data_IF_021875376933
#
_entry.id   IF_021875376933
#
_cell.length_a   1.000
_cell.length_b   1.000
_cell.length_c   1.000
_cell.angle_alpha   90.00
_cell.angle_beta   90.00
_cell.angle_gamma   90.00
#
_symmetry.space_group_name_H-M   'P 1'
#
loop_
_entity.id
_entity.type
_entity.pdbx_description
1 polymer ?
#
# COMPACT_ATOMS: atom_id res chain seq x y z
N UNK A 1 -26.34 -14.15 -19.15
CA UNK A 1 -26.35 -14.44 -17.99
C UNK A 1 -25.49 -13.69 -16.75
N UNK A 2 -24.05 -13.96 -17.07
CA UNK A 2 -23.08 -13.83 -16.29
C UNK A 2 -22.77 -12.70 -16.17
N UNK A 3 -22.49 -11.28 -17.22
CA UNK A 3 -22.31 -10.26 -16.98
C UNK A 3 -23.63 -9.66 -16.18
N UNK A 4 -24.96 -9.69 -16.20
CA UNK A 4 -25.89 -8.97 -15.47
C UNK A 4 -25.13 -9.37 -13.90
N UNK A 5 -24.93 -10.71 -13.30
CA UNK A 5 -24.58 -11.14 -12.12
C UNK A 5 -23.24 -10.41 -11.47
N UNK A 6 -22.14 -10.05 -12.67
CA UNK A 6 -21.38 -9.53 -12.11
C UNK A 6 -21.28 -7.77 -11.91
N UNK A 7 -22.48 -7.12 -12.90
CA UNK A 7 -22.75 -5.99 -12.24
C UNK A 7 -23.62 -6.26 -11.31
N UNK A 8 -24.33 -6.86 -11.10
CA UNK A 8 -25.02 -6.59 -9.67
C UNK A 8 -24.08 -6.85 -8.34
N UNK A 9 -23.36 -7.60 -8.12
CA UNK A 9 -22.58 -7.83 -7.31
C UNK A 9 -21.48 -6.67 -7.10
N UNK A 10 -20.95 -5.99 -8.04
CA UNK A 10 -20.28 -4.80 -8.01
C UNK A 10 -21.13 -3.21 -7.93
N UNK A 11 -22.38 -3.45 -7.79
CA UNK A 11 -23.40 -2.52 -7.76
C UNK A 11 -24.10 -3.05 -6.40
N UNK A 12 -24.03 -3.69 -5.68
CA UNK A 12 -24.00 -4.10 -4.14
C UNK A 12 -23.14 -4.09 -3.12
N UNK A 13 -21.95 -4.03 -4.04
CA UNK A 13 -20.76 -3.61 -2.90
C UNK A 13 -20.35 -1.87 -2.64
N UNK A 14 -21.33 -1.29 -3.65
CA UNK A 14 -21.54 -0.14 -3.36
C UNK A 14 -22.02 0.87 -2.66
N UNK A 15 -23.16 0.00 -1.90
CA UNK A 15 -23.87 0.47 -0.83
C UNK A 15 -25.26 1.50 -1.32
N UNK A 16 -25.46 1.24 -2.50
CA UNK A 16 -26.45 2.08 -2.91
C UNK A 16 -27.68 1.57 -3.06
N UNK A 17 -28.38 2.66 -2.03
CA UNK A 17 -30.12 1.90 -1.11
C UNK A 17 -30.83 1.85 -2.54
N UNK A 18 -30.84 0.41 -2.59
CA UNK A 18 -32.22 -0.29 -4.06
C UNK A 18 -31.84 0.23 -5.43
N UNK A 19 -30.55 -0.17 -6.12
CA UNK A 19 -30.35 -0.54 -7.37
C UNK A 19 -31.46 -0.91 -8.34
N UNK A 20 -31.83 -0.65 -9.68
CA UNK A 20 -32.53 -0.90 -10.25
C UNK A 20 -31.92 -1.30 -11.52
N UNK A 21 -31.72 -2.66 -11.76
CA UNK A 21 -31.02 -3.50 -12.87
C UNK A 21 -31.53 -4.31 -13.56
N UNK A 22 -32.08 -3.83 -15.03
CA UNK A 22 -32.66 -4.65 -15.52
C UNK A 22 -32.02 -4.95 -16.91
N UNK A 23 -32.88 -5.94 -17.52
CA UNK A 23 -31.79 -6.76 -19.32
C UNK A 23 -33.07 -5.93 -20.09
N UNK A 24 -32.86 -5.25 -20.95
CA UNK A 24 -33.33 -4.92 -22.38
C UNK A 24 -33.68 -5.32 -22.87
N UNK A 25 -34.60 -6.58 -23.34
CA UNK A 25 -34.77 -7.46 -24.08
C UNK A 25 -33.83 -8.49 -24.76
N UNK A 26 -33.77 -8.63 -25.76
CA UNK A 26 -32.43 -9.98 -25.98
C UNK A 26 -31.38 -9.13 -26.95
N UNK A 27 -31.34 -8.05 -26.63
CA UNK A 27 -30.61 -6.81 -27.53
C UNK A 27 -29.29 -6.88 -26.93
N UNK A 28 -29.00 -7.95 -25.70
CA UNK A 28 -27.80 -7.68 -24.89
C UNK A 28 -27.59 -6.43 -23.87
N UNK A 29 -28.31 -5.38 -23.56
CA UNK A 29 -28.44 -4.08 -23.09
C UNK A 29 -28.91 -4.43 -22.08
N UNK A 30 -28.37 -3.36 -20.76
CA UNK A 30 -28.66 -3.70 -19.14
C UNK A 30 -28.72 -2.45 -19.27
N UNK A 31 -30.06 -1.85 -18.20
CA UNK A 31 -30.54 -0.96 -18.18
C UNK A 31 -29.96 -0.29 -15.95
N UNK A 32 -29.38 -0.11 -15.81
CA UNK A 32 -28.58 0.27 -14.41
C UNK A 32 -29.15 1.62 -13.78
N UNK A 33 -29.91 2.04 -12.84
CA UNK A 33 -30.37 3.26 -12.31
C UNK A 33 -29.99 3.00 -10.91
N UNK A 34 -29.22 4.33 -10.15
CA UNK A 34 -28.55 4.05 -9.41
C UNK A 34 -29.43 5.49 -8.09
N UNK A 35 -30.28 5.14 -7.79
CA UNK A 35 -30.79 6.62 -7.13
C UNK A 35 -29.57 6.97 -5.86
N UNK A 36 -29.72 8.31 -5.68
CA UNK A 36 -28.86 8.68 -4.89
C UNK A 36 -27.51 8.43 -4.82
N UNK A 37 -26.49 8.00 -5.70
CA UNK A 37 -25.27 7.63 -6.14
C UNK A 37 -24.88 9.19 -6.30
N UNK A 38 -23.72 9.70 -5.53
CA UNK A 38 -23.55 10.98 -5.01
C UNK A 38 -21.80 10.86 -6.18
N UNK A 39 -21.38 9.64 -6.39
CA UNK A 39 -19.81 10.02 -7.39
C UNK A 39 -20.22 9.03 -8.58
N UNK A 40 -21.12 9.36 -9.66
CA UNK A 40 -21.39 9.09 -10.80
C UNK A 40 -20.03 8.44 -11.88
N UNK A 41 -19.34 9.14 -11.71
CA UNK A 41 -17.82 8.76 -12.69
C UNK A 41 -17.71 7.71 -12.34
N UNK A 42 -17.15 8.00 -10.81
CA UNK A 42 -16.13 6.67 -9.82
C UNK A 42 -16.87 5.41 -10.69
N UNK A 43 -18.60 5.09 -10.23
CA UNK A 43 -19.31 3.92 -9.97
C UNK A 43 -19.22 3.70 -12.04
N UNK A 44 -19.29 4.25 -12.78
CA UNK A 44 -19.40 4.03 -14.55
C UNK A 44 -18.08 3.68 -14.82
N UNK A 45 -16.82 4.27 -14.23
CA UNK A 45 -15.48 3.69 -14.51
C UNK A 45 -14.93 1.93 -13.67
N UNK A 46 -16.01 1.69 -12.52
CA UNK A 46 -15.93 0.51 -12.12
C UNK A 46 -16.84 -0.25 -12.80
N UNK A 47 -18.25 0.33 -13.26
CA UNK A 47 -18.94 -0.88 -13.71
C UNK A 47 -17.93 -1.24 -15.50
N UNK A 48 -17.61 0.25 -15.82
CA UNK A 48 -17.16 -0.18 -17.20
C UNK A 48 -15.94 -1.12 -17.29
N UNK A 49 -14.84 -1.27 -15.68
CA UNK A 49 -13.42 -1.77 -15.64
C UNK A 49 -13.66 -3.58 -15.93
N UNK A 50 -13.30 -3.92 -17.27
CA UNK A 50 -12.74 -5.44 -17.00
C UNK A 50 -11.93 -6.23 -15.61
N UNK A 51 -12.01 -6.92 -14.87
CA UNK A 51 -11.13 -7.44 -14.07
C UNK A 51 -10.53 -8.36 -14.94
N UNK A 52 -9.04 -8.46 -15.15
CA UNK A 52 -8.43 -9.44 -15.51
C UNK A 52 -8.21 -10.45 -14.26
N UNK A 53 -8.08 -11.32 -14.66
CA UNK A 53 -7.49 -12.31 -13.31
C UNK A 53 -6.01 -13.01 -13.68
N UNK A 54 -5.56 -12.64 -12.73
CA UNK A 54 -3.48 -12.77 -13.42
C UNK A 54 -3.31 -13.35 -12.17
N UNK A 55 -2.43 -14.92 -12.37
CA UNK A 55 -1.90 -15.09 -11.98
C UNK A 55 -0.07 -14.81 -11.89
N UNK A 56 0.64 -14.54 -10.49
CA UNK A 56 1.83 -14.22 -10.41
C UNK A 56 2.69 -15.20 -9.53
N UNK A 57 3.84 -15.45 -9.93
CA UNK A 57 4.72 -16.00 -9.15
C UNK A 57 5.16 -14.97 -7.71
N UNK A 58 5.59 -14.56 -6.92
CA UNK A 58 6.08 -13.94 -5.62
C UNK A 58 7.34 -14.79 -5.60
N UNK A 59 8.12 -13.55 -4.90
CA UNK A 59 9.63 -13.57 -3.94
C UNK A 59 8.95 -13.85 -2.58
N UNK A 60 9.68 -14.82 -1.86
CA UNK A 60 9.79 -15.04 -0.59
C UNK A 60 10.43 -14.01 0.24
N UNK A 61 9.84 -13.95 1.09
CA UNK A 61 10.88 -12.75 2.17
C UNK A 61 12.47 -12.97 2.34
N UNK A 62 12.97 -14.35 2.53
CA UNK A 62 13.74 -14.99 2.33
C UNK A 62 14.93 -14.59 1.18
N UNK A 63 14.25 -14.19 -0.20
CA UNK A 63 14.40 -13.66 -1.40
C UNK A 63 15.16 -12.22 -0.96
N UNK A 64 14.05 -11.87 -1.41
CA UNK A 64 13.98 -9.90 -1.51
C UNK A 64 14.26 -9.24 0.05
N UNK A 65 14.14 -9.98 1.13
CA UNK A 65 14.67 -9.32 2.63
C UNK A 65 15.96 -8.75 2.61
N UNK A 66 17.11 -9.15 2.29
CA UNK A 66 18.10 -8.10 1.86
C UNK A 66 17.98 -7.11 1.29
N UNK A 67 16.79 -6.57 0.00
CA UNK A 67 16.78 -5.74 -0.76
C UNK A 67 15.90 -4.60 0.28
N UNK A 68 15.04 -5.01 1.13
CA UNK A 68 14.44 -4.34 1.66
C UNK A 68 15.27 -3.78 2.90
N UNK A 69 16.09 -4.31 3.35
CA UNK A 69 17.10 -3.93 4.35
C UNK A 69 18.21 -3.02 3.70
N UNK A 70 18.65 -3.15 2.49
CA UNK A 70 19.28 -2.32 1.82
C UNK A 70 18.26 -0.81 1.20
N UNK A 71 17.44 -1.03 1.14
CA UNK A 71 16.40 -0.11 0.94
C UNK A 71 16.54 1.04 2.17
N UNK A 72 16.15 0.14 2.90
CA UNK A 72 16.13 0.97 4.22
C UNK A 72 17.35 2.02 4.53
N UNK A 73 18.42 1.37 4.49
CA UNK A 73 19.57 1.61 4.60
C UNK A 73 19.86 3.03 3.63
N UNK A 74 19.65 2.66 2.43
CA UNK A 74 19.90 3.99 1.54
C UNK A 74 18.99 5.54 1.58
N UNK A 75 17.50 4.59 2.34
CA UNK A 75 16.43 5.49 2.91
C UNK A 75 16.49 6.77 3.44
N UNK A 76 17.22 6.24 4.93
CA UNK A 76 18.03 6.66 6.38
C UNK A 76 19.06 7.83 5.34
N UNK A 77 19.91 7.58 4.61
CA UNK A 77 21.19 8.10 4.33
C UNK A 77 20.60 9.34 3.40
N UNK A 78 19.65 9.18 2.92
CA UNK A 78 18.32 10.19 1.76
C UNK A 78 18.08 11.16 2.68
N UNK A 79 17.32 10.59 4.12
CA UNK A 79 16.42 11.94 4.86
C UNK A 79 17.17 12.38 5.70
N UNK A 80 18.57 12.38 5.87
CA UNK A 80 19.99 12.87 6.89
C UNK A 80 20.19 13.54 5.98
N UNK A 81 20.68 13.52 4.51
CA UNK A 81 20.91 14.48 3.79
C UNK A 81 19.98 15.75 3.89
N UNK A 82 18.84 15.20 3.77
CA UNK A 82 17.38 16.29 3.27
C UNK A 82 17.45 17.35 4.99
N UNK A 83 17.98 16.63 5.97
CA UNK A 83 17.86 17.45 7.33
C UNK A 83 19.13 18.41 7.46
N UNK A 84 20.15 17.74 7.08
CA UNK A 84 21.30 18.70 6.84
C UNK A 84 21.21 20.24 5.68
N UNK A 85 20.56 20.06 4.76
CA UNK A 85 20.44 20.75 3.74
C UNK A 85 19.31 21.65 4.02
N UNK A 86 18.45 21.65 5.38
CA UNK A 86 17.36 22.13 5.65
C UNK A 86 18.23 23.28 6.82
N UNK A 87 18.96 23.07 7.71
CA UNK A 87 19.13 23.47 8.86
C UNK A 87 20.28 24.52 8.45
N UNK A 88 20.63 24.90 7.38
CA UNK A 88 21.53 26.19 6.73
C UNK A 88 20.68 27.05 6.09
N UNK A 89 19.60 27.43 6.52
CA UNK A 89 18.51 28.50 6.76
C UNK A 89 18.20 28.60 7.74
N UNK A 90 18.62 29.20 8.80
CA UNK A 90 18.10 29.90 10.38
C UNK A 90 19.03 29.77 11.11
N UNK A 91 19.59 30.45 11.92
CA UNK A 91 20.57 31.61 12.93
C UNK A 91 19.80 30.88 13.58
N UNK A 92 20.07 29.77 14.72
CA UNK A 92 19.73 30.40 16.18
C UNK A 92 20.70 29.41 17.11
N UNK A 93 21.82 29.32 17.85
CA UNK A 93 22.45 29.27 18.66
C UNK A 93 21.40 29.15 19.69
N UNK A 94 20.61 28.32 19.85
CA UNK A 94 19.36 27.74 21.31
C UNK A 94 19.25 26.46 21.58
N UNK A 95 19.79 25.55 20.72
CA UNK A 95 19.37 24.04 21.18
C UNK A 95 20.29 23.42 21.50
N UNK A 96 21.66 24.08 22.02
CA UNK A 96 22.81 23.21 22.78
C UNK A 96 22.99 22.80 24.28
N UNK A 97 21.51 23.49 24.93
CA UNK A 97 21.38 23.66 26.61
C UNK A 97 20.31 23.14 27.03
N UNK A 98 19.67 22.18 26.70
CA UNK A 98 18.71 21.34 27.90
C UNK A 98 19.00 19.82 28.08
N UNK A 99 19.75 19.95 29.06
CA UNK A 99 19.95 18.60 29.85
C UNK A 99 19.00 17.76 30.10
N UNK A 100 19.38 16.32 29.70
CA UNK A 100 18.59 14.99 30.09
C UNK A 100 17.57 15.01 31.53
N UNK A 101 16.10 14.56 31.20
CA UNK A 101 15.67 13.88 32.17
C UNK A 101 14.96 13.15 31.44
N UNK A 102 14.83 11.35 31.94
CA UNK A 102 14.21 10.66 31.86
C UNK A 102 12.07 10.85 31.14
N UNK A 103 12.21 10.46 30.18
CA UNK A 103 10.94 9.52 30.11
C UNK A 103 10.85 8.61 28.81
N UNK A 104 10.97 7.25 29.26
CA UNK A 104 10.82 5.58 28.56
C UNK A 104 9.76 5.83 27.10
N UNK A 105 10.38 6.98 26.37
CA UNK A 105 9.72 6.58 24.90
C UNK A 105 10.66 5.68 23.80
N UNK A 106 10.06 4.39 23.58
CA UNK A 106 10.66 4.17 22.81
C UNK A 106 11.23 4.59 21.84
N UNK A 107 12.51 4.76 21.07
CA UNK A 107 13.14 5.67 20.41
C UNK A 107 12.70 4.48 18.72
N UNK A 108 11.75 5.22 18.28
CA UNK A 108 11.25 4.74 16.70
C UNK A 108 12.51 5.00 15.98
N UNK A 109 13.15 4.05 15.72
CA UNK A 109 14.58 3.68 14.80
C UNK A 109 14.26 4.86 13.60
N UNK A 110 15.33 5.00 13.43
CA UNK A 110 15.44 6.49 11.90
C UNK A 110 14.87 5.13 11.17
N UNK A 111 14.40 4.64 11.12
CA UNK A 111 13.93 3.47 9.68
C UNK A 111 12.65 3.78 8.86
N UNK A 112 12.93 4.38 7.80
CA UNK A 112 11.76 4.82 7.31
C UNK A 112 10.96 4.19 6.49
N UNK A 113 11.46 2.86 6.24
CA UNK A 113 10.57 1.32 5.62
C UNK A 113 9.95 0.77 7.12
N UNK A 114 11.48 0.12 7.40
CA UNK A 114 11.26 -1.04 8.23
C UNK A 114 9.91 -0.28 9.63
N UNK A 115 10.39 0.62 10.20
CA UNK A 115 9.47 1.21 11.41
C UNK A 115 7.93 1.60 11.01
N UNK A 116 7.52 1.03 9.50
CA UNK A 116 6.34 0.77 9.46
C UNK A 116 5.55 -0.34 8.86
N UNK A 117 6.37 -0.92 9.18
CA UNK A 117 5.56 -2.75 9.58
C UNK A 117 5.41 -2.92 10.58
N UNK A 118 4.35 -3.23 11.10
CA UNK A 118 3.40 -3.47 11.94
C UNK A 118 3.43 -4.52 12.01
N UNK A 119 3.58 -5.49 11.32
CA UNK A 119 3.27 -6.86 11.46
C UNK A 119 4.09 -8.19 10.54
N UNK A 120 5.22 -9.07 11.23
CA UNK A 120 6.09 -9.46 9.92
C UNK A 120 4.63 -10.67 9.08
N UNK A 121 5.63 -10.75 7.93
CA UNK A 121 4.94 -11.50 7.23
C UNK A 121 5.49 -12.99 7.13
N UNK A 122 5.14 -14.08 5.95
CA UNK A 122 5.10 -15.58 6.14
C UNK A 122 5.00 -15.42 4.86
N UNK A 123 5.86 -16.55 4.22
CA UNK A 123 6.12 -17.10 2.63
C UNK A 123 5.88 -15.96 1.54
N UNK A 124 5.22 -15.40 0.87
CA UNK A 124 5.21 -14.68 -0.13
C UNK A 124 4.91 -13.14 0.45
N UNK A 125 4.24 -12.77 1.79
CA UNK A 125 4.05 -12.02 2.63
C UNK A 125 5.24 -10.89 3.08
N UNK A 126 5.87 -9.92 2.46
CA UNK A 126 7.17 -9.44 2.81
C UNK A 126 7.07 -8.18 4.21
N UNK A 127 5.66 -8.13 4.41
CA UNK A 127 5.25 -7.54 5.24
C UNK A 127 4.31 -7.02 5.45
N UNK A 128 3.49 -6.93 6.75
CA UNK A 128 2.00 -5.93 7.13
C UNK A 128 2.10 -4.28 7.24
N UNK A 129 1.64 -3.63 7.40
CA UNK A 129 1.62 -2.28 7.01
C UNK A 129 -0.02 -1.42 6.94
N UNK A 130 0.13 -0.77 7.94
CA UNK A 130 -0.79 0.53 8.04
C UNK A 130 -1.36 1.19 6.38
N UNK A 131 -2.87 0.56 6.50
CA UNK A 131 -3.00 1.77 4.93
C UNK A 131 -2.80 3.11 4.94
N UNK A 132 -2.48 3.29 5.93
CA UNK A 132 -2.03 5.21 5.44
C UNK A 132 -0.48 5.42 5.09
N UNK A 133 0.19 4.15 5.14
CA UNK A 133 1.55 3.86 5.42
C UNK A 133 2.13 3.57 3.38
N UNK A 134 0.81 3.07 3.11
CA UNK A 134 0.91 2.56 1.81
C UNK A 134 1.47 3.56 0.30
N UNK A 135 0.97 4.53 0.86
CA UNK A 135 1.22 5.67 -0.43
C UNK A 135 2.75 5.80 -0.33
N UNK A 136 3.03 6.37 1.30
CA UNK A 136 5.00 6.53 1.46
C UNK A 136 5.89 5.52 0.94
N UNK A 137 5.15 3.74 1.55
CA UNK A 137 5.62 3.07 1.10
C UNK A 137 6.27 2.24 -0.33
N UNK A 138 5.09 2.77 -1.27
CA UNK A 138 5.09 2.33 -2.13
C UNK A 138 6.04 3.62 -3.14
N UNK A 139 6.03 5.14 -2.67
CA UNK A 139 6.90 5.78 -2.57
C UNK A 139 8.27 5.66 -3.01
N UNK A 140 8.77 4.81 -2.12
CA UNK A 140 10.13 4.35 -1.74
C UNK A 140 10.54 3.63 -2.72
N UNK A 141 9.75 2.76 -2.45
CA UNK A 141 10.26 1.07 -3.79
C UNK A 141 9.92 1.41 -5.14
N UNK A 142 9.10 2.50 -5.23
CA UNK A 142 9.33 3.26 -6.90
C UNK A 142 10.51 3.71 -7.34
N UNK A 143 11.38 4.28 -6.07
CA UNK A 143 12.57 5.77 -6.27
C UNK A 143 13.31 4.72 -7.61
N UNK A 144 14.00 5.29 -8.24
CA UNK A 144 15.24 4.85 -9.15
C UNK A 144 15.79 4.25 -8.14
N UNK A 145 17.02 5.35 -7.52
CA UNK A 145 17.93 4.85 -6.41
C UNK A 145 17.67 3.80 -5.51
N UNK A 146 16.40 3.47 -4.99
CA UNK A 146 16.49 2.37 -4.00
C UNK A 146 15.99 1.09 -5.37
N UNK A 147 15.69 0.93 -6.38
CA UNK A 147 15.26 0.48 -7.42
C UNK A 147 16.68 -0.70 -8.18
N UNK A 148 17.62 0.13 -7.80
CA UNK A 148 18.78 0.03 -8.60
C UNK A 148 19.70 -1.16 -7.30
N UNK A 149 19.22 -0.85 -6.66
CA UNK A 149 19.36 -2.02 -5.39
C UNK A 149 19.15 -3.84 -5.09
N UNK A 150 17.76 -3.73 -6.33
CA UNK A 150 17.33 -4.83 -6.77
C UNK A 150 18.61 -5.97 -7.02
N UNK A 151 18.70 -7.07 -7.45
CA UNK A 151 19.71 -8.28 -7.48
C UNK A 151 19.50 -8.36 -9.60
N UNK A 152 20.41 -9.06 -9.98
CA UNK A 152 20.11 -9.08 -11.19
C UNK A 152 18.93 -9.91 -11.37
N UNK A 153 18.30 -11.11 -10.38
CA UNK A 153 17.24 -11.93 -10.64
C UNK A 153 15.38 -10.89 -10.40
N UNK A 154 15.98 -9.93 -9.64
CA UNK A 154 14.85 -9.02 -9.21
C UNK A 154 14.74 -7.86 -10.02
N UNK A 155 15.56 -7.48 -10.83
CA UNK A 155 15.28 -6.34 -11.47
C UNK A 155 14.23 -5.76 -11.68
N UNK A 156 13.26 -6.61 -12.21
CA UNK A 156 11.81 -6.86 -13.12
C UNK A 156 10.57 -6.85 -11.29
N UNK A 157 10.85 -6.97 -10.44
CA UNK A 157 9.94 -7.15 -9.68
C UNK A 157 9.07 -6.02 -9.01
N UNK A 158 7.78 -6.45 -9.15
CA UNK A 158 6.55 -5.45 -9.24
C UNK A 158 6.04 -5.42 -7.45
N UNK A 159 6.16 -4.57 -6.74
CA UNK A 159 5.27 -4.81 -5.34
C UNK A 159 4.05 -3.90 -5.39
N UNK A 160 3.44 -4.86 -4.79
CA UNK A 160 1.78 -4.79 -5.11
C UNK A 160 1.44 -4.89 -3.66
N UNK A 161 0.16 -4.41 -3.28
CA UNK A 161 -0.27 -4.16 -1.93
C UNK A 161 -2.18 -5.46 -2.33
N UNK A 162 -2.02 -6.06 -1.18
CA UNK A 162 -3.12 -6.93 -1.08
C UNK A 162 -4.44 -5.83 -0.75
N UNK A 163 -5.36 -6.67 -0.02
CA UNK A 163 -6.10 -6.64 0.46
C UNK A 163 -6.51 -6.37 1.91
N UNK A 164 -7.11 -5.02 1.94
CA UNK A 164 -6.95 -4.54 3.71
C UNK A 164 -7.55 -5.64 4.22
N UNK A 165 -7.25 -6.03 5.43
CA UNK A 165 -8.21 -6.88 6.44
C UNK A 165 -7.93 -6.69 7.82
N UNK A 166 -8.53 -6.93 8.50
CA UNK A 166 -8.43 -6.66 10.14
C UNK A 166 -7.57 -7.59 10.70
N UNK A 167 -6.63 -7.29 11.54
CA UNK A 167 -5.49 -7.78 12.25
C UNK A 167 -5.66 -7.44 13.47
N UNK A 168 -5.15 -8.61 14.76
CA UNK A 168 -5.27 -7.78 16.16
C UNK A 168 -3.16 -7.83 16.63
N UNK A 169 -3.47 -6.23 17.00
CA UNK A 169 -1.93 -6.20 17.40
C UNK A 169 -1.80 -7.33 18.23
N UNK A 170 -0.50 -6.84 19.04
CA UNK A 170 -0.07 -7.28 19.74
C UNK A 170 -0.41 -7.10 21.70
N UNK A 171 -1.48 -6.07 21.47
CA UNK A 171 -2.38 -5.83 22.72
C UNK A 171 -3.61 -6.12 22.81
N UNK A 172 -4.12 -7.06 21.64
CA UNK A 172 -5.34 -7.66 21.19
C UNK A 172 -6.47 -6.35 20.23
N UNK A 173 -5.75 -5.62 20.37
CA UNK A 173 -6.95 -4.46 19.20
C UNK A 173 -6.81 -4.68 17.86
N UNK A 174 -7.86 -4.70 17.16
CA UNK A 174 -8.21 -4.86 16.10
C UNK A 174 -7.53 -3.51 15.16
N UNK A 175 -6.35 -3.92 13.88
CA UNK A 175 -5.81 -2.71 13.56
C UNK A 175 -6.51 -3.15 12.41
N UNK A 176 -6.34 -2.01 11.19
CA UNK A 176 -6.28 -2.49 9.54
C UNK A 176 -4.99 -2.50 9.10
N UNK A 177 -5.01 -3.79 9.00
CA UNK A 177 -3.58 -3.99 8.02
C UNK A 177 -3.37 -4.24 6.28
N UNK A 178 -2.79 -3.81 5.59
CA UNK A 178 -2.02 -4.19 4.09
C UNK A 178 -0.94 -5.05 4.29
N UNK A 179 -1.12 -5.93 3.46
CA UNK A 179 -0.08 -7.06 2.93
C UNK A 179 0.99 -6.65 1.91
N UNK A 180 2.16 -6.39 1.67
CA UNK A 180 2.60 -6.21 0.64
C UNK A 180 3.66 -7.39 0.04
N UNK A 181 3.43 -7.58 -1.40
CA UNK A 181 4.07 -8.89 -1.97
C UNK A 181 5.29 -8.10 -3.26
N UNK A 182 5.96 -9.00 -3.35
CA UNK A 182 6.90 -8.90 -4.42
C UNK A 182 6.19 -9.84 -5.50
N UNK A 183 6.15 -9.66 -6.79
CA UNK A 183 5.87 -10.08 -7.84
C UNK A 183 6.82 -10.81 -8.66
N UNK A 184 7.05 -11.72 -9.51
CA UNK A 184 8.24 -11.91 -10.19
C UNK A 184 7.86 -11.15 -11.44
N UNK A 185 8.43 -10.16 -12.40
CA UNK A 185 8.04 -9.67 -13.28
C UNK A 185 9.22 -10.23 -14.39
N UNK A 186 8.70 -11.02 -15.54
CA UNK A 186 9.20 -11.02 -16.66
C UNK A 186 9.60 -9.58 -17.46
#
# INVERSE_FOLDING_TARGET
DSAFGVLRERIDKFGVTQPNIQKLGETGRILVELPGAKDVDRIKRLLQSTAQLEFWETYKIEEIGNFLMAANEALKKTEVAKVETKVVEKDSISALLTDAKDTAATKKGNNPLLDKIIGQGGGPVLGLFSPKDTAAVGGYLRRADIRILLGPNQKYAKFVWGKPSTIKDEKGKNIEAVELYALRGN
#
